data_IF_130759094759
#
_entry.id   IF_130759094759
#
_cell.length_a   1.000
_cell.length_b   1.000
_cell.length_c   1.000
_cell.angle_alpha   90.00
_cell.angle_beta   90.00
_cell.angle_gamma   90.00
#
_symmetry.space_group_name_H-M   'P 1'
#
loop_
_entity.id
_entity.type
_entity.pdbx_description
1 polymer ?
#
# COMPACT_ATOMS: atom_id res chain seq x y z
N UNK A 1 6.62 -0.26 8.59
CA UNK A 1 7.91 0.16 8.82
C UNK A 1 8.92 -1.04 8.19
N UNK A 2 8.84 -2.21 8.80
CA UNK A 2 9.69 -3.26 8.22
C UNK A 2 9.51 -3.65 6.71
N UNK A 3 8.19 -3.73 6.91
CA UNK A 3 8.36 -4.39 4.79
C UNK A 3 9.17 -3.41 3.88
N UNK A 4 9.19 -2.16 5.01
CA UNK A 4 9.89 -1.00 4.00
C UNK A 4 11.29 -1.16 3.84
N UNK A 5 11.65 -1.54 4.49
CA UNK A 5 13.07 -2.08 4.69
C UNK A 5 13.69 -3.38 4.19
N UNK A 6 12.68 -4.07 4.02
CA UNK A 6 13.17 -5.54 3.28
C UNK A 6 13.03 -5.50 2.20
N UNK A 7 11.79 -4.54 1.36
CA UNK A 7 11.40 -4.87 -0.05
C UNK A 7 11.15 -3.62 0.16
N UNK A 8 11.65 -2.24 0.24
CA UNK A 8 11.34 -0.88 -0.07
C UNK A 8 10.93 -0.55 -1.06
N UNK A 9 11.64 -0.68 -2.34
CA UNK A 9 10.94 -0.26 -3.49
C UNK A 9 9.91 -0.75 -4.31
N UNK A 10 9.91 -1.89 -4.14
CA UNK A 10 8.21 -2.79 -4.42
C UNK A 10 7.57 -1.99 -3.73
N UNK A 11 7.45 -2.22 -2.59
CA UNK A 11 6.04 -1.70 -1.63
C UNK A 11 5.73 -0.23 -1.92
N UNK A 12 7.23 0.67 -1.99
CA UNK A 12 7.10 2.17 -2.28
C UNK A 12 6.45 2.14 -3.43
N UNK A 13 6.85 1.33 -4.45
CA UNK A 13 6.28 1.40 -5.66
C UNK A 13 4.56 0.98 -5.95
N UNK A 14 4.41 0.12 -5.36
CA UNK A 14 2.78 -0.06 -5.18
C UNK A 14 2.15 0.81 -4.27
N UNK A 15 2.77 1.47 -3.02
CA UNK A 15 1.90 2.47 -2.35
C UNK A 15 1.68 3.50 -3.28
N UNK A 16 2.46 3.56 -4.40
CA UNK A 16 2.30 5.08 -5.16
C UNK A 16 1.70 4.88 -6.10
N UNK A 17 1.37 3.63 -6.93
CA UNK A 17 0.68 3.35 -7.78
C UNK A 17 -0.80 3.32 -6.95
N UNK A 18 -0.96 2.41 -5.80
CA UNK A 18 -2.68 2.27 -5.14
C UNK A 18 -2.83 3.84 -5.10
N UNK A 19 -2.27 5.00 -4.17
CA UNK A 19 -2.21 6.25 -4.03
C UNK A 19 -2.82 7.22 -5.61
N UNK A 20 -2.41 6.37 -6.49
CA UNK A 20 -2.56 7.55 -7.67
C UNK A 20 -3.63 7.04 -8.60
N UNK A 21 -4.42 5.83 -8.45
CA UNK A 21 -5.44 4.69 -8.81
C UNK A 21 -6.24 5.25 -7.57
N UNK A 22 -6.38 5.09 -6.47
CA UNK A 22 -7.18 5.00 -5.08
C UNK A 22 -8.32 6.14 -5.29
N UNK A 23 -7.85 7.69 -5.91
CA UNK A 23 -8.38 8.84 -5.79
C UNK A 23 -9.40 8.35 -6.80
N UNK A 24 -9.04 8.16 -8.16
CA UNK A 24 -9.98 7.52 -9.10
C UNK A 24 -11.51 6.70 -9.10
N UNK A 25 -10.99 5.76 -8.14
CA UNK A 25 -12.08 4.84 -7.59
C UNK A 25 -12.87 5.14 -6.22
N UNK A 26 -12.17 6.49 -5.91
CA UNK A 26 -13.27 6.69 -4.26
C UNK A 26 -12.68 6.18 -2.72
N UNK A 27 -11.46 5.56 -3.34
CA UNK A 27 -10.90 4.56 -2.26
C UNK A 27 -10.02 6.06 -0.89
N UNK A 28 -10.26 5.85 0.06
CA UNK A 28 -9.12 6.95 0.66
C UNK A 28 -8.14 5.74 1.33
N UNK A 29 -7.16 6.27 1.62
CA UNK A 29 -5.81 5.62 2.26
C UNK A 29 -5.47 6.70 3.71
N UNK A 30 -5.68 5.34 4.42
CA UNK A 30 -4.64 6.47 6.10
C UNK A 30 -3.55 5.39 6.07
N UNK A 31 -2.17 5.87 6.13
CA UNK A 31 -1.02 5.09 6.22
C UNK A 31 -0.54 5.57 7.85
N UNK A 32 -0.37 4.13 8.21
CA UNK A 32 0.39 4.98 9.72
C UNK A 32 1.50 4.28 10.59
N UNK A 33 2.29 5.12 10.66
CA UNK A 33 3.71 4.28 10.81
C UNK A 33 4.19 4.98 12.39
N UNK A 34 4.44 3.81 13.27
CA UNK A 34 5.67 4.43 14.63
C UNK A 34 6.59 4.54 14.18
N UNK A 35 7.83 4.38 13.12
CA UNK A 35 9.04 4.71 12.94
C UNK A 35 8.61 5.65 12.03
N UNK A 36 9.25 7.47 12.42
CA UNK A 36 8.96 8.17 11.23
C UNK A 36 10.75 8.31 11.32
N UNK A 37 11.41 7.37 10.20
CA UNK A 37 12.18 7.99 9.81
C UNK A 37 12.37 8.36 8.36
N UNK A 38 13.25 8.62 7.32
CA UNK A 38 13.78 8.75 5.80
C UNK A 38 13.29 7.97 5.37
N UNK A 39 13.94 6.60 5.68
CA UNK A 39 13.37 5.47 4.97
C UNK A 39 12.06 4.79 4.90
N UNK A 40 11.55 5.13 5.67
CA UNK A 40 10.26 4.79 5.35
C UNK A 40 9.15 5.75 5.18
N UNK A 41 9.78 6.92 5.61
CA UNK A 41 8.25 8.24 4.81
C UNK A 41 9.49 9.13 3.77
N UNK A 42 9.49 7.99 2.80
CA UNK A 42 10.25 9.16 1.50
C UNK A 42 9.67 10.08 0.59
N UNK A 43 10.56 11.22 0.25
CA UNK A 43 9.58 12.00 -0.35
C UNK A 43 8.35 11.83 -1.37
N UNK A 44 8.91 10.29 -2.22
CA UNK A 44 7.84 10.07 -3.19
C UNK A 44 6.20 9.74 -2.09
N UNK A 45 6.13 9.33 -0.57
CA UNK A 45 5.28 9.01 -0.13
C UNK A 45 4.47 10.10 0.46
N UNK A 46 5.60 11.09 0.71
CA UNK A 46 5.16 12.83 1.15
C UNK A 46 4.38 13.11 0.02
N UNK A 47 4.95 13.45 -1.25
CA UNK A 47 3.89 13.70 -2.36
C UNK A 47 2.66 13.17 -3.00
N UNK A 48 2.28 11.88 -2.29
CA UNK A 48 1.09 11.67 -3.02
C UNK A 48 0.13 11.49 -1.28
N UNK A 49 0.82 12.01 -0.11
CA UNK A 49 0.03 12.27 1.19
C UNK A 49 0.16 13.19 1.50
N UNK A 50 -0.36 14.31 1.23
CA UNK A 50 -0.07 16.21 1.91
C UNK A 50 -0.81 16.20 2.94
N UNK A 51 -1.98 15.82 3.12
CA UNK A 51 -2.79 15.46 4.89
C UNK A 51 -1.58 14.70 5.25
N UNK A 52 -0.78 15.44 6.28
CA UNK A 52 -0.26 14.43 7.63
C UNK A 52 -0.76 14.68 8.83
N UNK A 53 -0.27 13.86 9.79
CA UNK A 53 -0.64 13.97 10.89
C UNK A 53 0.30 13.39 11.93
N UNK A 54 1.03 14.25 13.10
CA UNK A 54 1.87 13.98 13.68
C UNK A 54 1.33 14.02 15.35
N UNK A 55 1.32 12.84 15.89
CA UNK A 55 1.24 12.84 17.41
C UNK A 55 2.82 12.99 18.10
N UNK A 56 3.19 13.48 19.28
CA UNK A 56 4.29 13.89 19.99
C UNK A 56 5.12 12.62 19.59
N UNK A 57 6.05 13.46 19.04
CA UNK A 57 7.45 12.22 18.65
C UNK A 57 8.90 12.88 19.49
N UNK A 58 10.27 11.79 19.40
CA UNK A 58 10.85 12.21 20.27
C UNK A 58 11.90 13.34 20.05
N UNK A 59 11.52 13.66 18.82
CA UNK A 59 13.08 14.99 18.53
C UNK A 59 12.49 15.72 17.49
N UNK A 60 13.22 16.59 17.30
CA UNK A 60 12.46 17.67 15.92
C UNK A 60 12.99 16.50 14.56
N UNK A 61 13.90 15.89 14.82
CA UNK A 61 14.35 15.23 13.10
C UNK A 61 12.88 14.85 12.92
N UNK A 62 12.59 13.62 13.60
CA UNK A 62 11.28 13.33 13.20
C UNK A 62 10.02 14.18 12.84
N UNK A 63 9.81 15.33 13.58
CA UNK A 63 9.01 16.54 13.11
C UNK A 63 9.10 16.47 11.49
N UNK A 64 10.20 16.93 11.74
CA UNK A 64 10.35 17.25 9.80
C UNK A 64 10.11 16.38 8.71
N UNK A 65 10.53 14.86 9.59
CA UNK A 65 10.66 13.95 8.54
C UNK A 65 8.67 13.68 8.78
N UNK A 66 8.16 14.19 8.92
CA UNK A 66 6.73 13.67 8.72
C UNK A 66 5.94 15.13 8.32
N UNK A 67 6.14 15.77 8.97
CA UNK A 67 5.31 17.32 8.81
C UNK A 67 6.33 18.32 7.67
N UNK A 68 7.62 17.77 7.28
CA UNK A 68 9.11 18.95 6.76
C UNK A 68 8.66 19.94 7.58
N UNK A 69 7.96 20.40 9.23
CA UNK A 69 8.25 21.50 9.90
C UNK A 69 8.63 20.84 11.58
N UNK A 70 8.68 21.44 12.58
CA UNK A 70 9.41 21.44 13.52
C UNK A 70 8.13 21.86 14.56
N UNK A 71 7.85 21.26 15.76
CA UNK A 71 6.53 21.48 16.78
C UNK A 71 6.01 19.97 17.10
N UNK A 72 6.04 18.77 16.47
CA UNK A 72 5.73 17.96 16.97
C UNK A 72 6.06 17.34 18.52
N UNK A 73 7.16 17.22 18.54
CA UNK A 73 8.09 17.52 19.78
C UNK A 73 7.63 17.79 20.86
N UNK A 74 7.00 18.80 20.87
CA UNK A 74 6.41 19.81 21.97
C UNK A 74 5.17 19.46 22.22
N UNK A 75 4.70 18.59 21.30
CA UNK A 75 3.09 18.22 21.97
C UNK A 75 3.00 17.54 23.44
N UNK A 76 1.93 17.86 23.95
CA UNK A 76 1.49 17.32 25.43
C UNK A 76 1.87 15.46 25.07
N UNK A 77 0.97 15.09 24.17
CA UNK A 77 0.71 13.34 24.37
C UNK A 77 -0.88 13.49 24.61
N UNK A 78 -1.36 12.42 24.25
CA UNK A 78 -2.70 11.27 25.21
C UNK A 78 -3.75 12.24 23.70
N UNK A 79 -3.31 12.28 22.34
CA UNK A 79 -4.76 13.05 21.57
C UNK A 79 -4.12 14.17 20.90
N UNK A 80 -2.87 14.80 21.70
CA UNK A 80 -2.37 16.00 21.07
C UNK A 80 -1.78 15.92 20.24
N UNK A 81 -2.06 16.60 18.96
CA UNK A 81 -1.42 16.11 17.55
C UNK A 81 -1.66 17.44 16.79
N UNK A 82 -0.29 17.62 15.83
CA UNK A 82 -0.44 18.57 14.70
C UNK A 82 -0.41 17.86 13.69
N UNK A 83 -1.41 18.64 12.84
CA UNK A 83 -2.03 18.36 11.03
C UNK A 83 -1.21 19.32 10.24
N UNK A 84 -1.15 18.74 9.46
CA UNK A 84 -0.80 19.84 7.86
C UNK A 84 -1.78 19.39 6.71
N UNK A 85 -2.38 20.22 5.85
CA UNK A 85 -3.43 19.90 4.83
C UNK A 85 -3.07 20.54 4.23
N UNK A 86 -2.41 19.98 2.96
CA UNK A 86 -2.53 20.71 1.27
C UNK A 86 -1.58 21.47 1.62
N UNK A 87 -0.59 21.24 1.96
CA UNK A 87 0.67 22.60 1.95
C UNK A 87 0.20 23.91 2.77
N UNK A 88 -0.69 24.14 3.53
CA UNK A 88 -1.14 24.43 4.40
C UNK A 88 -0.78 25.00 5.70
N UNK A 89 -1.00 25.93 6.36
CA UNK A 89 0.23 26.14 8.04
C UNK A 89 -0.55 24.59 9.06
N UNK A 90 0.42 24.61 9.68
CA UNK A 90 0.51 23.61 10.64
C UNK A 90 -0.82 23.60 11.42
N UNK A 91 -1.75 23.29 12.16
CA UNK A 91 -2.87 23.25 12.81
C UNK A 91 -2.69 22.03 13.97
N UNK A 92 -2.44 23.09 15.22
CA UNK A 92 -2.71 22.05 16.35
C UNK A 92 -3.87 21.68 16.94
N UNK A 93 -4.39 20.28 16.97
CA UNK A 93 -5.67 19.43 17.12
C UNK A 93 -5.46 18.89 18.55
N UNK A 94 -6.39 18.97 19.14
CA UNK A 94 -6.52 18.07 20.35
C UNK A 94 -7.20 17.22 20.59
N UNK A 95 -7.07 15.62 20.10
CA UNK A 95 -7.98 14.93 19.89
C UNK A 95 -8.21 14.11 21.51
N UNK A 96 -9.22 13.32 21.43
CA UNK A 96 -9.47 12.77 22.64
C UNK A 96 -8.43 11.45 22.81
N UNK A 97 -7.93 11.38 23.94
CA UNK A 97 -7.59 10.45 24.28
C UNK A 97 -8.39 8.89 24.54
N UNK A 98 -8.60 7.74 23.63
CA UNK A 98 -8.86 6.55 23.67
C UNK A 98 -8.17 5.55 23.82
N UNK A 99 -9.09 5.04 24.99
CA UNK A 99 -8.12 3.40 25.74
C UNK A 99 -8.68 2.49 25.00
N UNK A 100 -7.30 1.22 24.84
CA UNK A 100 -7.76 -0.02 24.29
C UNK A 100 -8.58 -0.75 24.46
N UNK A 101 -9.54 -0.55 25.59
CA UNK A 101 -10.59 -1.29 26.50
C UNK A 101 -12.01 -0.72 26.11
N UNK A 102 -12.24 0.68 25.25
CA UNK A 102 -12.90 1.22 24.77
C UNK A 102 -13.16 0.26 23.51
N UNK A 103 -11.82 0.94 22.68
CA UNK A 103 -11.39 0.57 21.11
C UNK A 103 -12.26 -0.98 21.52
N UNK A 104 -11.89 -1.84 21.85
CA UNK A 104 -12.20 -3.30 22.11
C UNK A 104 -13.98 -3.30 22.32
N UNK A 105 -14.54 -2.79 23.22
CA UNK A 105 -15.60 -2.54 23.39
C UNK A 105 -16.58 -2.43 22.16
N UNK A 106 -15.90 -1.47 20.98
CA UNK A 106 -17.09 -0.83 20.31
C UNK A 106 -16.39 -2.08 19.07
N UNK A 107 -15.44 -2.93 19.00
CA UNK A 107 -15.16 -3.88 18.18
C UNK A 107 -16.01 -4.99 18.72
N UNK A 108 -16.51 -5.47 19.63
CA UNK A 108 -17.15 -6.61 20.15
C UNK A 108 -18.88 -6.34 19.75
N UNK A 109 -19.52 -4.81 20.29
CA UNK A 109 -20.12 -4.75 19.18
C UNK A 109 -20.37 -4.47 18.15
N UNK A 110 -19.52 -4.06 17.47
CA UNK A 110 -19.66 -4.62 15.82
C UNK A 110 -19.66 -5.63 15.23
N UNK A 111 -18.86 -6.52 15.36
CA UNK A 111 -19.00 -7.99 15.87
C UNK A 111 -20.28 -8.71 15.93
N UNK A 112 -21.04 -8.25 16.89
CA UNK A 112 -22.25 -8.49 17.37
C UNK A 112 -23.65 -8.26 16.72
N UNK A 113 -22.87 -7.26 15.55
CA UNK A 113 -23.94 -7.09 14.63
C UNK A 113 -24.31 -7.69 13.38
N UNK A 114 -23.35 -8.47 12.57
CA UNK A 114 -22.76 -9.29 11.99
C UNK A 114 -21.85 -9.81 11.57
N UNK A 115 -21.57 -10.62 10.67
CA UNK A 115 -20.18 -11.19 10.32
C UNK A 115 -20.17 -10.82 8.89
N UNK A 116 -18.98 -10.31 8.67
CA UNK A 116 -18.65 -9.60 7.14
C UNK A 116 -18.34 -10.50 6.01
N UNK A 117 -19.37 -10.05 4.86
CA UNK A 117 -19.01 -10.80 3.75
C UNK A 117 -17.89 -10.19 2.72
N UNK A 118 -16.55 -11.02 2.81
CA UNK A 118 -15.62 -10.80 2.01
C UNK A 118 -15.93 -11.54 0.50
N UNK A 119 -15.67 -10.87 -0.40
CA UNK A 119 -15.61 -10.75 -1.62
C UNK A 119 -13.96 -11.81 -2.00
N UNK A 120 -14.30 -12.99 -2.11
CA UNK A 120 -12.93 -13.73 -2.05
C UNK A 120 -12.19 -14.31 -3.39
N UNK A 121 -13.31 -13.29 -4.09
CA UNK A 121 -12.72 -13.09 -5.85
C UNK A 121 -11.66 -12.10 -5.93
N UNK A 122 -11.27 -11.53 -4.64
CA UNK A 122 -10.90 -10.32 -4.93
C UNK A 122 -9.14 -10.74 -4.02
N UNK A 123 -9.32 -11.67 -3.23
CA UNK A 123 -8.10 -12.36 -3.12
C UNK A 123 -7.44 -13.37 -3.21
N UNK A 124 -8.55 -14.10 -4.37
CA UNK A 124 -7.79 -15.55 -5.15
C UNK A 124 -6.76 -14.33 -6.68
N UNK A 125 -5.44 -14.94 -6.46
CA UNK A 125 -5.13 -14.93 -7.53
C UNK A 125 -5.42 -15.33 -8.63
N UNK A 126 -5.68 -15.29 -9.76
CA UNK A 126 -6.60 -15.28 -10.66
C UNK A 126 -4.98 -16.30 -10.87
N UNK A 127 -5.29 -17.51 -10.59
CA UNK A 127 -4.02 -18.81 -11.18
C UNK A 127 -4.67 -19.06 -12.86
N UNK A 128 -5.65 -18.40 -13.26
CA UNK A 128 -6.37 -18.59 -14.86
C UNK A 128 -5.40 -17.01 -15.50
N UNK A 129 -4.71 -16.08 -14.85
CA UNK A 129 -3.94 -15.37 -15.86
C UNK A 129 -2.36 -16.19 -15.57
N UNK A 130 -2.48 -17.50 -15.77
CA UNK A 130 -1.36 -18.71 -16.29
C UNK A 130 -2.02 -19.49 -17.33
N UNK A 131 -3.33 -19.86 -17.26
CA UNK A 131 -4.22 -19.99 -18.49
C UNK A 131 -5.35 -19.23 -19.16
N UNK A 132 -4.66 -18.19 -19.84
CA UNK A 132 -5.15 -17.68 -21.00
C UNK A 132 -5.36 -18.62 -22.16
N UNK A 133 -6.75 -19.56 -21.48
CA UNK A 133 -7.24 -20.48 -22.11
C UNK A 133 -7.61 -20.05 -23.55
N UNK A 134 -6.63 -19.35 -24.52
CA UNK A 134 -6.99 -19.29 -25.74
C UNK A 134 -7.03 -21.13 -26.27
N UNK A 135 -8.40 -20.79 -26.20
CA UNK A 135 -8.38 -22.49 -27.19
C UNK A 135 -7.98 -23.00 -28.37
N UNK A 136 -6.75 -23.03 -27.68
CA UNK A 136 -5.86 -23.62 -28.90
C UNK A 136 -6.18 -25.10 -28.87
N UNK A 137 -7.14 -25.94 -29.84
CA UNK A 137 -7.18 -26.75 -29.74
C UNK A 137 -5.60 -27.79 -30.50
N UNK A 138 -5.40 -28.95 -28.81
CA UNK A 138 -4.63 -29.45 -29.46
C UNK A 138 -3.72 -30.02 -30.71
N UNK A 139 -3.26 -28.98 -30.94
CA UNK A 139 -2.39 -29.41 -32.33
C UNK A 139 -1.71 -30.38 -32.54
N UNK A 140 -1.89 -31.31 -31.55
CA UNK A 140 -0.89 -33.02 -32.08
C UNK A 140 0.28 -32.39 -32.06
N UNK A 141 1.33 -31.55 -31.87
CA UNK A 141 2.36 -31.52 -32.08
C UNK A 141 2.67 -30.97 -30.84
N UNK A 142 3.59 -31.43 -30.11
CA UNK A 142 3.54 -31.12 -28.46
C UNK A 142 4.88 -29.87 -28.61
N UNK A 143 5.73 -30.23 -29.71
CA UNK A 143 6.71 -28.59 -29.69
C UNK A 143 6.07 -27.71 -30.34
N UNK A 144 4.98 -27.52 -30.72
CA UNK A 144 4.62 -26.43 -31.36
C UNK A 144 3.63 -25.75 -30.12
N UNK A 145 3.12 -26.47 -29.33
CA UNK A 145 1.61 -25.93 -27.96
C UNK A 145 3.31 -25.96 -27.23
N UNK A 146 4.48 -26.41 -26.67
CA UNK A 146 5.45 -25.70 -26.18
C UNK A 146 5.91 -24.37 -26.69
N UNK A 147 6.03 -24.14 -28.21
CA UNK A 147 6.54 -22.60 -28.19
C UNK A 147 5.49 -22.01 -28.30
N UNK A 148 4.34 -21.86 -28.59
CA UNK A 148 3.20 -20.71 -28.22
C UNK A 148 3.19 -20.33 -26.74
N UNK A 149 2.69 -21.53 -25.52
CA UNK A 149 3.64 -21.01 -24.26
C UNK A 149 4.29 -19.92 -24.07
N UNK A 150 5.61 -20.54 -24.44
CA UNK A 150 6.94 -19.47 -24.40
C UNK A 150 6.34 -18.11 -25.16
N UNK A 151 6.05 -18.22 -25.97
CA UNK A 151 5.78 -17.35 -26.42
C UNK A 151 4.43 -16.22 -25.64
N UNK A 152 3.55 -16.75 -25.54
CA UNK A 152 2.44 -15.87 -24.59
C UNK A 152 3.01 -15.84 -23.25
N UNK A 153 3.65 -16.56 -22.87
CA UNK A 153 4.51 -16.09 -21.27
C UNK A 153 5.23 -14.78 -21.70
N UNK A 154 6.54 -14.70 -22.33
CA UNK A 154 7.29 -13.95 -22.85
C UNK A 154 7.09 -12.81 -23.55
N UNK A 155 5.84 -12.91 -24.10
CA UNK A 155 5.50 -11.98 -25.23
C UNK A 155 6.48 -11.67 -26.27
N UNK A 156 7.44 -12.33 -26.25
CA UNK A 156 8.00 -12.43 -27.70
C UNK A 156 8.48 -13.61 -28.63
N UNK A 157 8.10 -13.26 -30.09
CA UNK A 157 8.40 -14.31 -31.23
C UNK A 157 9.21 -14.09 -31.77
N UNK A 158 10.15 -14.57 -31.38
CA UNK A 158 11.72 -15.01 -32.45
C UNK A 158 12.23 -15.82 -32.44
N UNK A 159 12.21 -16.54 -33.73
CA UNK A 159 12.91 -17.77 -34.22
C UNK A 159 14.09 -18.29 -32.77
N UNK A 160 15.11 -17.35 -33.01
CA UNK A 160 16.33 -17.49 -31.90
C UNK A 160 16.39 -17.59 -30.17
N UNK A 161 14.86 -16.86 -30.12
CA UNK A 161 14.22 -17.03 -28.66
C UNK A 161 13.43 -18.04 -28.52
N UNK A 162 12.81 -18.58 -29.30
CA UNK A 162 11.89 -19.89 -29.45
C UNK A 162 13.20 -21.25 -28.92
N UNK A 163 14.53 -21.47 -30.04
CA UNK A 163 14.81 -22.34 -30.01
C UNK A 163 16.18 -22.71 -28.76
N UNK A 164 15.84 -21.38 -28.11
CA UNK A 164 16.75 -21.58 -26.91
C UNK A 164 15.98 -21.97 -25.89
N UNK A 165 14.89 -21.93 -25.48
CA UNK A 165 14.11 -22.10 -24.43
C UNK A 165 12.79 -23.75 -24.75
N UNK A 166 12.98 -24.06 -26.39
CA UNK A 166 12.71 -25.52 -26.28
C UNK A 166 13.76 -26.50 -26.13
#
# INVERSE_FOLDING_TARGET
ADLMITSGKEIESAIQRLSQMARAAGIHLIVATQRPSVDVITGTIKSNFPTRISYKVVNKINSRTILEEQGAEQLLGQGDLLITMLGDQLLRVHGPYVKTEEVQAVVNHLKSQGEPEYLQSVTTEDEDSQSIGLGFSDSGDELYDKAVSIVCREKKASTSFIQRHL
#
